data_IF_010977998303
#
_entry.id   IF_010977998303
#
_cell.length_a   1.000
_cell.length_b   1.000
_cell.length_c   1.000
_cell.angle_alpha   90.00
_cell.angle_beta   90.00
_cell.angle_gamma   90.00
#
_symmetry.space_group_name_H-M   'P 1'
#
loop_
_entity.id
_entity.type
_entity.pdbx_description
1 polymer ?
#
# COMPACT_ATOMS: atom_id res chain seq x y z
N UNK A 1 -7.57 11.21 -8.01
CA UNK A 1 -6.84 12.36 -8.92
C UNK A 1 -6.57 13.80 -8.14
N UNK A 2 -5.62 14.28 -8.05
CA UNK A 2 -5.16 15.79 -7.86
C UNK A 2 -4.42 16.55 -8.60
N UNK A 3 -4.72 17.76 -9.18
CA UNK A 3 -4.11 18.64 -10.60
C UNK A 3 -3.36 19.90 -9.67
N UNK A 4 -2.08 19.80 -10.26
CA UNK A 4 -1.13 20.96 -10.30
C UNK A 4 -2.22 22.60 -10.14
N UNK A 5 -1.83 23.67 -8.73
CA UNK A 5 -2.55 24.92 -8.47
C UNK A 5 -2.30 25.65 -9.12
N UNK A 6 -3.01 27.26 -9.36
CA UNK A 6 -2.13 28.25 -10.11
C UNK A 6 -1.29 28.12 -11.08
N UNK A 7 -0.14 28.66 -10.71
CA UNK A 7 1.38 28.54 -11.66
C UNK A 7 2.34 27.53 -11.81
N UNK A 8 1.83 26.60 -10.78
CA UNK A 8 2.66 25.45 -10.88
C UNK A 8 1.92 24.25 -11.56
N UNK A 9 3.17 23.97 -12.64
CA UNK A 9 3.32 22.70 -13.17
C UNK A 9 3.10 21.24 -12.86
N UNK A 10 3.37 21.42 -11.72
CA UNK A 10 3.67 20.28 -10.27
C UNK A 10 2.66 20.29 -9.36
N UNK A 11 2.72 18.34 -8.69
CA UNK A 11 1.85 19.06 -7.18
C UNK A 11 2.97 18.32 -6.50
N UNK A 12 3.38 19.11 -5.64
CA UNK A 12 4.42 18.96 -4.48
C UNK A 12 4.19 17.45 -4.01
N UNK A 13 5.58 16.88 -3.39
CA UNK A 13 5.71 15.85 -2.89
C UNK A 13 4.54 14.88 -2.03
N UNK A 14 4.53 16.21 -1.37
CA UNK A 14 3.59 16.23 0.03
C UNK A 14 2.26 16.55 -0.31
N UNK A 15 1.95 16.66 -1.29
CA UNK A 15 0.07 16.08 -1.70
C UNK A 15 0.01 15.43 -2.78
N UNK A 16 1.42 14.29 -3.18
CA UNK A 16 0.88 13.41 -4.08
C UNK A 16 0.53 12.03 -3.35
N UNK A 17 0.00 10.82 -4.17
CA UNK A 17 -0.77 10.00 -3.76
C UNK A 17 0.74 8.64 -3.90
N UNK A 18 0.61 7.53 -2.48
CA UNK A 18 1.66 6.60 -2.52
C UNK A 18 0.92 5.75 -1.89
N UNK A 19 1.29 4.57 -2.49
CA UNK A 19 0.82 2.54 -2.13
C UNK A 19 2.56 2.41 -1.64
N UNK A 20 1.89 1.63 -0.57
CA UNK A 20 2.85 0.23 -0.02
C UNK A 20 2.68 0.97 1.82
N UNK A 21 3.04 0.00 2.14
CA UNK A 21 3.01 -0.46 4.12
C UNK A 21 1.68 -0.66 4.31
N UNK A 22 1.52 -0.83 5.74
CA UNK A 22 0.26 -1.44 6.58
C UNK A 22 -1.33 -1.08 6.42
N UNK A 23 -1.84 -0.62 4.89
CA UNK A 23 -2.90 0.16 5.13
C UNK A 23 -3.42 0.09 4.17
N UNK A 24 -2.48 -0.44 2.90
CA UNK A 24 -3.09 -0.63 1.81
C UNK A 24 -2.69 -1.85 1.11
N UNK A 25 -1.46 -2.16 0.33
CA UNK A 25 -0.43 -2.91 -0.28
C UNK A 25 0.28 -3.46 0.87
N UNK A 26 -0.22 -4.32 1.80
CA UNK A 26 0.64 -4.74 2.85
C UNK A 26 1.80 -5.84 2.87
N UNK A 27 1.33 -5.85 1.12
CA UNK A 27 2.93 -6.72 0.99
C UNK A 27 4.00 -6.46 0.93
N UNK A 28 4.48 -4.64 0.78
CA UNK A 28 5.40 -3.70 -0.33
C UNK A 28 5.42 -2.87 1.09
N UNK A 29 6.85 -2.38 0.82
CA UNK A 29 7.43 -1.36 1.70
C UNK A 29 6.62 -0.35 2.03
N UNK A 30 6.78 0.83 2.96
CA UNK A 30 6.17 1.98 3.08
C UNK A 30 6.56 2.82 1.90
N UNK A 31 5.30 2.93 0.87
CA UNK A 31 5.81 4.18 -0.83
C UNK A 31 6.39 3.04 -1.22
N UNK A 32 6.32 2.17 -1.51
CA UNK A 32 7.44 1.59 -2.58
C UNK A 32 6.40 1.42 -4.02
N UNK A 33 5.35 1.32 -4.26
CA UNK A 33 4.49 1.11 -5.01
C UNK A 33 3.99 2.42 -6.23
N UNK A 34 4.56 2.58 -7.28
CA UNK A 34 4.36 3.94 -8.06
C UNK A 34 5.56 4.63 -8.88
N UNK A 35 5.13 5.58 -9.52
CA UNK A 35 5.87 6.28 -10.69
C UNK A 35 7.95 6.76 -9.39
N UNK A 36 8.53 6.16 -10.62
CA UNK A 36 9.86 6.90 -9.83
C UNK A 36 10.94 7.70 -10.74
N UNK A 37 11.72 8.31 -10.10
CA UNK A 37 12.32 9.22 -10.64
C UNK A 37 12.93 8.80 -11.85
N UNK A 38 13.36 9.57 -13.20
CA UNK A 38 14.20 9.20 -14.23
C UNK A 38 15.41 8.87 -14.09
N UNK A 39 15.96 9.93 -12.87
CA UNK A 39 17.44 10.50 -12.69
C UNK A 39 18.07 9.09 -12.27
N UNK A 40 18.76 8.57 -13.13
CA UNK A 40 19.68 7.30 -12.90
C UNK A 40 20.96 7.90 -11.77
N UNK A 41 20.56 8.82 -11.12
CA UNK A 41 22.04 9.26 -9.80
C UNK A 41 21.02 9.13 -8.67
N UNK A 42 19.72 9.14 -8.65
CA UNK A 42 18.49 9.31 -7.53
C UNK A 42 18.50 7.77 -7.12
N UNK A 43 18.44 7.66 -6.03
CA UNK A 43 17.88 6.35 -5.19
C UNK A 43 16.41 5.98 -6.20
N UNK A 44 16.43 4.60 -5.67
CA UNK A 44 15.23 3.89 -6.52
C UNK A 44 13.84 4.21 -5.52
N UNK A 45 13.80 5.24 -5.20
CA UNK A 45 12.39 5.78 -4.51
C UNK A 45 11.35 6.49 -5.29
N UNK A 46 9.99 5.81 -4.76
CA UNK A 46 8.76 6.37 -5.49
C UNK A 46 8.48 7.70 -5.06
N UNK A 47 8.33 8.26 -5.94
CA UNK A 47 8.16 10.10 -6.37
C UNK A 47 6.66 10.42 -6.18
N UNK A 48 5.59 9.15 -5.90
CA UNK A 48 4.52 9.49 -6.07
C UNK A 48 3.69 10.23 -6.83
N UNK A 49 2.53 9.60 -7.03
CA UNK A 49 1.68 9.97 -8.58
C UNK A 49 0.53 10.80 -8.48
N UNK A 50 -0.11 11.80 -9.23
CA UNK A 50 -1.35 12.11 -9.12
C UNK A 50 -2.54 11.65 -9.29
N UNK A 51 -2.83 10.21 -9.61
CA UNK A 51 -3.86 9.55 -9.36
C UNK A 51 -3.69 8.33 -9.18
N UNK A 52 -4.46 7.74 -8.20
CA UNK A 52 -4.24 6.29 -7.67
C UNK A 52 -6.06 5.44 -8.13
N UNK A 53 -4.89 3.91 -7.34
CA UNK A 53 -6.48 3.76 -7.11
C UNK A 53 -6.00 2.19 -6.22
N UNK A 54 -6.89 1.86 -5.47
CA UNK A 54 -6.69 0.85 -4.28
C UNK A 54 -7.78 0.00 -4.38
N UNK A 55 -8.01 -1.19 -4.36
CA UNK A 55 -8.84 -2.51 -3.69
C UNK A 55 -8.05 -3.66 -3.03
N UNK A 56 -8.70 -3.44 -1.68
CA UNK A 56 -8.22 -4.57 -0.79
C UNK A 56 -9.88 -5.37 -0.42
N UNK A 57 -9.14 -6.62 -0.42
CA UNK A 57 -10.45 -7.62 -0.09
C UNK A 57 -9.80 -8.45 1.28
N UNK A 58 -10.94 -8.79 2.20
CA UNK A 58 -10.03 -9.23 3.37
C UNK A 58 -11.37 -10.35 3.74
N UNK A 59 -11.01 -11.05 4.30
CA UNK A 59 -11.53 -12.16 4.42
C UNK A 59 -11.67 -13.21 5.92
N UNK A 60 -12.35 -12.80 6.75
CA UNK A 60 -12.23 -13.11 8.38
C UNK A 60 -12.73 -14.01 9.11
N UNK A 61 -12.43 -14.72 9.73
CA UNK A 61 -12.79 -16.07 10.56
C UNK A 61 -12.19 -16.06 12.00
N UNK A 62 -13.47 -16.33 12.68
CA UNK A 62 -13.27 -16.17 14.28
C UNK A 62 -12.77 -17.74 14.61
N UNK A 63 -11.82 -17.87 15.29
CA UNK A 63 -10.94 -18.96 15.39
C UNK A 63 -11.72 -19.68 16.70
N UNK A 64 -11.24 -18.97 17.61
CA UNK A 64 -11.56 -18.56 19.26
C UNK A 64 -11.80 -16.99 19.98
N UNK A 65 -12.47 -16.98 20.84
CA UNK A 65 -12.45 -15.35 21.63
C UNK A 65 -11.25 -15.60 22.74
N UNK A 66 -9.75 -14.82 22.25
CA UNK A 66 -10.05 -12.98 21.70
C UNK A 66 -9.21 -13.31 20.26
N UNK A 67 -9.15 -14.16 19.57
CA UNK A 67 -8.19 -14.92 18.59
C UNK A 67 -8.68 -14.71 17.15
N UNK A 68 -9.17 -14.14 15.99
CA UNK A 68 -9.47 -13.91 14.61
C UNK A 68 -8.10 -14.47 13.35
N UNK A 69 -8.09 -14.51 13.06
CA UNK A 69 -7.39 -14.74 11.44
C UNK A 69 -8.31 -14.17 10.39
N UNK A 70 -7.34 -13.81 9.52
CA UNK A 70 -8.26 -13.27 8.29
C UNK A 70 -6.71 -13.48 7.11
N UNK A 71 -7.70 -13.73 5.65
CA UNK A 71 -6.92 -13.66 4.61
C UNK A 71 -7.13 -12.50 3.87
N UNK A 72 -6.48 -12.23 3.00
CA UNK A 72 -6.25 -10.66 2.47
C UNK A 72 -5.83 -10.60 1.27
N UNK A 73 -6.20 -9.83 0.27
CA UNK A 73 -5.86 -9.81 -1.16
C UNK A 73 -5.73 -8.16 -1.29
N UNK A 74 -4.56 -7.25 -1.50
CA UNK A 74 -4.50 -5.77 -2.14
C UNK A 74 -4.07 -5.95 -3.02
N UNK A 75 -5.10 -5.13 -4.37
CA UNK A 75 -4.76 -4.58 -5.54
C UNK A 75 -4.46 -2.83 -5.83
N UNK A 76 -3.89 -2.25 -6.39
CA UNK A 76 -3.74 -0.83 -6.80
C UNK A 76 -2.52 -0.27 -7.74
N UNK A 77 -2.63 1.08 -7.91
CA UNK A 77 -1.79 1.40 -8.86
C UNK A 77 -1.65 2.90 -8.05
N UNK A 78 -0.66 3.81 -8.82
CA UNK A 78 -0.08 5.21 -8.80
C UNK A 78 0.47 5.31 -9.78
N UNK A 79 -0.42 6.42 -10.78
CA UNK A 79 0.39 7.34 -12.02
C UNK A 79 0.49 8.17 -11.91
N UNK A 80 1.10 9.21 -12.43
CA UNK A 80 2.19 10.58 -12.30
C UNK A 80 1.27 11.43 -12.73
N UNK A 81 0.07 11.10 -14.04
CA UNK A 81 -0.45 12.14 -14.63
C UNK A 81 -1.68 12.17 -13.90
N UNK A 82 -2.62 12.84 -13.82
CA UNK A 82 -3.39 13.94 -13.42
C UNK A 82 -4.43 12.78 -14.11
N UNK A 83 -5.91 12.26 -13.47
CA UNK A 83 -7.02 11.68 -14.11
C UNK A 83 -6.49 10.47 -15.38
N UNK A 84 -5.37 9.69 -14.83
CA UNK A 84 -4.99 8.88 -15.28
C UNK A 84 -5.34 7.05 -14.55
N UNK A 85 -5.92 5.94 -15.04
CA UNK A 85 -6.23 5.49 -14.67
C UNK A 85 -6.12 3.79 -15.47
N UNK A 86 -5.48 4.19 -15.77
CA UNK A 86 -4.21 2.90 -16.62
C UNK A 86 -3.87 2.06 -15.62
N UNK A 87 -4.43 1.05 -15.79
CA UNK A 87 -3.98 -0.12 -14.95
C UNK A 87 -3.17 -1.15 -15.40
N UNK A 88 -1.95 -0.54 -16.22
CA UNK A 88 -0.37 -1.24 -16.73
C UNK A 88 0.38 -1.59 -15.20
N UNK A 89 0.38 -0.60 -14.77
CA UNK A 89 1.61 -0.71 -13.83
C UNK A 89 0.55 -0.96 -12.10
N UNK A 90 0.21 -2.15 -12.29
CA UNK A 90 -0.51 -2.55 -10.72
C UNK A 90 0.41 -3.60 -10.32
N UNK A 91 0.12 -3.10 -8.84
CA UNK A 91 0.52 -3.64 -7.99
C UNK A 91 -0.36 -4.44 -7.25
N UNK A 92 0.33 -5.82 -6.61
CA UNK A 92 -0.76 -6.29 -5.93
C UNK A 92 -0.33 -7.54 -4.83
N UNK A 93 -0.75 -8.09 -3.98
CA UNK A 93 -0.35 -8.87 -2.50
C UNK A 93 -1.46 -9.82 -2.32
N UNK A 94 -1.21 -10.98 -1.42
CA UNK A 94 -2.07 -11.54 -0.67
C UNK A 94 -1.45 -11.62 0.46
N UNK A 95 -2.03 -12.07 1.73
CA UNK A 95 -1.27 -12.19 2.96
C UNK A 95 -2.17 -13.01 3.88
N UNK A 96 -1.68 -13.07 4.68
CA UNK A 96 -2.22 -13.73 6.12
C UNK A 96 -2.47 -13.18 7.71
N UNK A 97 -3.30 -12.86 8.05
CA UNK A 97 -3.40 -11.75 9.27
C UNK A 97 -4.02 -12.66 10.38
N UNK A 98 -3.31 -12.41 11.86
CA UNK A 98 -4.27 -12.35 13.31
C UNK A 98 -4.67 -11.32 13.91
N UNK A 99 -5.99 -11.32 14.45
CA UNK A 99 -6.26 -10.32 14.81
C UNK A 99 -7.02 -10.67 16.50
N UNK A 100 -6.01 -9.89 17.67
CA UNK A 100 -6.19 -10.47 18.46
C UNK A 100 -6.56 -9.35 19.80
N UNK A 101 -7.79 -9.67 20.32
CA UNK A 101 -8.11 -8.37 21.66
C UNK A 101 -6.98 -8.92 22.99
N UNK A 102 -6.19 -7.61 23.10
CA UNK A 102 -5.42 -8.41 24.06
C UNK A 102 -5.94 -7.02 25.25
N UNK A 103 -6.26 -7.07 26.86
CA UNK A 103 -6.29 -6.38 27.78
C UNK A 103 -7.25 -5.37 26.96
N UNK A 104 -8.45 -5.41 26.16
CA UNK A 104 -9.53 -4.79 25.53
C UNK A 104 -8.92 -3.89 24.50
N UNK A 105 -7.49 -3.57 24.22
CA UNK A 105 -7.02 -3.38 22.73
C UNK A 105 -6.94 -4.35 21.93
N UNK A 106 -7.31 -4.02 20.59
CA UNK A 106 -6.86 -4.74 19.55
C UNK A 106 -5.36 -4.82 18.79
N UNK A 107 -4.89 -5.94 18.89
CA UNK A 107 -3.76 -6.46 18.27
C UNK A 107 -3.77 -6.73 16.56
N UNK A 108 -3.24 -6.00 15.71
CA UNK A 108 -3.12 -6.92 14.38
C UNK A 108 -1.71 -7.33 14.04
N UNK A 109 -1.57 -8.36 13.43
CA UNK A 109 -0.26 -8.79 12.97
C UNK A 109 -0.85 -9.25 11.53
N UNK A 110 0.40 -8.95 10.43
CA UNK A 110 -0.27 -8.89 9.12
C UNK A 110 1.06 -9.43 8.67
N UNK A 111 1.12 -10.49 7.73
CA UNK A 111 2.05 -10.71 6.56
C UNK A 111 1.67 -10.67 5.35
N UNK A 112 2.31 -9.77 4.40
CA UNK A 112 1.65 -9.72 3.24
C UNK A 112 2.91 -10.50 2.20
N UNK A 113 2.40 -10.73 1.26
CA UNK A 113 3.20 -11.29 0.08
C UNK A 113 3.45 -10.85 -0.90
N UNK A 114 4.18 -9.94 -2.13
CA UNK A 114 3.99 -9.21 -3.12
C UNK A 114 3.69 -10.38 -4.23
N UNK A 115 2.57 -10.01 -5.19
CA UNK A 115 2.93 -11.28 -5.91
C UNK A 115 3.24 -10.68 -7.53
N UNK A 116 2.55 -9.53 -7.74
CA UNK A 116 3.08 -8.27 -9.03
C UNK A 116 3.51 -7.07 -8.72
N UNK A 117 4.66 -7.13 -8.84
CA UNK A 117 5.40 -5.55 -8.87
C UNK A 117 5.54 -5.15 -10.33
N UNK A 118 5.42 -3.73 -10.91
CA UNK A 118 5.07 -3.20 -12.06
C UNK A 118 7.42 -3.32 -12.32
N UNK A 119 7.80 -2.81 -10.85
CA UNK A 119 9.15 -1.88 -10.76
C UNK A 119 10.16 -2.94 -10.29
N UNK A 120 9.68 -4.31 -10.23
CA UNK A 120 10.80 -5.56 -10.21
C UNK A 120 11.66 -5.13 -8.79
N UNK A 121 11.43 -4.24 -8.57
CA UNK A 121 12.04 -3.82 -6.70
C UNK A 121 11.24 -3.64 -5.90
N UNK A 122 11.15 -4.07 -4.57
CA UNK A 122 10.38 -4.11 -3.71
C UNK A 122 9.76 -5.59 -2.73
N UNK A 123 10.06 -6.82 -3.79
CA UNK A 123 9.89 -7.90 -3.26
C UNK A 123 10.27 -8.71 -1.88
N UNK A 124 10.27 -8.14 -0.73
CA UNK A 124 10.21 -9.05 0.13
C UNK A 124 8.71 -9.19 0.74
N UNK A 125 8.60 -10.22 1.64
CA UNK A 125 7.42 -10.38 2.66
C UNK A 125 7.59 -9.38 3.34
N UNK A 126 6.41 -9.23 3.80
CA UNK A 126 5.98 -7.95 4.81
C UNK A 126 5.51 -8.28 5.92
N UNK A 127 6.25 -8.13 6.91
CA UNK A 127 4.95 -8.47 8.45
C UNK A 127 4.89 -7.33 9.10
N UNK A 128 3.36 -6.69 9.00
CA UNK A 128 3.47 -5.45 9.79
C UNK A 128 2.72 -5.88 11.43
N UNK A 129 2.61 -4.90 12.33
CA UNK A 129 1.89 -4.71 13.85
C UNK A 129 1.25 -3.47 13.80
N UNK A 130 0.14 -3.80 14.47
CA UNK A 130 -0.75 -2.19 15.01
C UNK A 130 -1.18 -2.45 16.35
N UNK A 131 -0.27 -1.63 17.05
CA UNK A 131 -1.38 -2.43 18.29
C UNK A 131 -2.20 -1.23 18.93
N UNK A 132 -3.45 -1.08 19.50
CA UNK A 132 -4.32 -0.19 19.64
C UNK A 132 -5.14 0.33 18.73
N UNK A 133 -6.00 1.28 18.94
CA UNK A 133 -6.98 2.40 17.70
C UNK A 133 -5.92 3.12 16.99
N UNK A 134 -5.63 2.71 15.67
CA UNK A 134 -5.93 3.39 14.20
C UNK A 134 -6.58 4.20 13.96
N UNK A 135 -6.77 5.19 13.73
CA UNK A 135 -7.98 5.83 12.85
C UNK A 135 -7.42 6.35 11.49
#
# INVERSE_FOLDING_TARGET
>A
SISPFGKSNEVPFYDRFYLGGPDNLRGFDYREVGPRDDDLTADDEAVGGNSYSLISFEYGFRIAEPLGLVVFYDWGFVNESDFDFNMSDYADNWGVGARIMLMGSPLKLDLGIPITSPEGTGGGTQFNFSFGTRF
#
